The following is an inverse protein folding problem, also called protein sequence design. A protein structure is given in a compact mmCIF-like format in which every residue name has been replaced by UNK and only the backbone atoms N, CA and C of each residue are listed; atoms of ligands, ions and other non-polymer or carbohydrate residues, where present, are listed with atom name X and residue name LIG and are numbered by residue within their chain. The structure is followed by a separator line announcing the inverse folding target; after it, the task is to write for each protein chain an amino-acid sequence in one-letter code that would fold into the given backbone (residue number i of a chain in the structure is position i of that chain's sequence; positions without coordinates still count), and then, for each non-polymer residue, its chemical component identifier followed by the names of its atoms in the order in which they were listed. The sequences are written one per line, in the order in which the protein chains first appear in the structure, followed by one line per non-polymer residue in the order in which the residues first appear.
data_IF_566555077599
#
_entry.id   IF_566555077599
#
_cell.length_a   1.000
_cell.length_b   1.000
_cell.length_c   1.000
_cell.angle_alpha   90.00
_cell.angle_beta   90.00
_cell.angle_gamma   90.00
#
_symmetry.space_group_name_H-M   'P 1'
#
loop_
_entity.id
_entity.type
_entity.pdbx_description
1 polymer ?
#
# COMPACT_ATOMS: atom_id res chain seq x y z
N UNK A 1 -1.90 9.19 -18.71
CA UNK A 1 -1.54 8.27 -19.52
C UNK A 1 -1.38 7.06 -18.14
N UNK A 2 -0.88 6.99 -17.36
CA UNK A 2 -0.63 5.93 -15.64
C UNK A 2 -1.68 6.46 -14.57
N UNK A 3 -2.54 7.72 -15.15
CA UNK A 3 -3.51 7.70 -13.83
C UNK A 3 -4.78 7.90 -14.50
N UNK A 4 -5.10 7.36 -15.79
CA UNK A 4 -6.28 6.97 -16.65
C UNK A 4 -6.34 5.36 -16.29
N UNK A 5 -5.26 5.12 -16.60
CA UNK A 5 -5.14 3.66 -16.74
C UNK A 5 -5.02 2.92 -14.98
N UNK A 6 -4.93 3.58 -14.41
CA UNK A 6 -5.07 2.95 -12.80
C UNK A 6 -6.17 3.56 -12.37
N UNK A 7 -6.95 4.67 -13.10
CA UNK A 7 -8.71 4.80 -12.44
C UNK A 7 -9.62 3.66 -13.33
N UNK A 8 -9.47 3.71 -14.29
CA UNK A 8 -9.78 2.57 -15.03
C UNK A 8 -9.74 0.80 -14.47
N UNK A 9 -8.34 0.59 -14.14
CA UNK A 9 -7.89 -0.35 -13.33
C UNK A 9 -9.21 -0.81 -11.92
N UNK A 10 -9.00 0.40 -11.30
CA UNK A 10 -10.08 0.94 -9.85
C UNK A 10 -11.43 0.19 -10.23
N UNK A 11 -11.82 1.19 -11.62
CA UNK A 11 -13.22 0.92 -11.86
C UNK A 11 -13.81 -0.72 -12.48
N UNK A 12 -12.51 -1.33 -12.50
CA UNK A 12 -13.29 -2.99 -13.02
C UNK A 12 -13.31 -3.32 -11.85
N UNK A 13 -14.70 -4.35 -12.43
CA UNK A 13 -15.45 -5.31 -10.73
C UNK A 13 -14.64 -6.48 -10.36
N UNK A 14 -13.71 -6.74 -11.44
CA UNK A 14 -12.77 -7.89 -10.69
C UNK A 14 -11.42 -7.44 -9.85
N UNK A 15 -11.43 -5.99 -9.85
CA UNK A 15 -10.26 -5.04 -8.90
C UNK A 15 -10.92 -4.93 -7.77
N UNK A 16 -11.92 -4.00 -7.80
CA UNK A 16 -12.66 -3.39 -6.72
C UNK A 16 -14.19 -3.38 -7.10
N UNK A 17 -14.15 -2.37 -8.37
CA UNK A 17 -15.60 -1.63 -8.74
C UNK A 17 -16.47 -1.04 -8.11
N UNK A 18 -15.79 -0.40 -7.34
CA UNK A 18 -16.06 0.47 -6.11
C UNK A 18 -15.76 1.89 -6.29
N UNK A 19 -17.08 2.35 -5.74
CA UNK A 19 -17.43 4.02 -5.79
C UNK A 19 -18.02 4.29 -4.22
N UNK A 20 -17.65 5.81 -3.88
CA UNK A 20 -16.50 7.14 -4.62
C UNK A 20 -15.42 6.44 -4.49
N UNK A 21 -14.20 6.90 -5.33
CA UNK A 21 -12.55 6.77 -5.68
C UNK A 21 -12.63 8.75 -5.42
N UNK A 22 -11.75 8.72 -4.37
CA UNK A 22 -11.22 9.76 -4.49
C UNK A 22 -10.39 10.49 -5.41
N UNK A 23 -10.15 11.50 -6.07
CA UNK A 23 -9.36 12.06 -6.86
C UNK A 23 -8.67 13.05 -6.36
N UNK A 24 -7.42 13.63 -5.99
CA UNK A 24 -6.48 14.70 -5.74
C UNK A 24 -5.56 15.18 -6.40
N UNK A 25 -5.48 16.20 -7.62
CA UNK A 25 -4.40 16.08 -8.17
C UNK A 25 -3.46 17.27 -7.18
N UNK A 26 -2.36 17.25 -7.15
CA UNK A 26 -1.23 17.99 -6.42
C UNK A 26 0.19 18.00 -7.26
N UNK A 27 0.60 19.14 -7.35
CA UNK A 27 1.79 19.66 -7.70
C UNK A 27 2.96 18.67 -7.04
N UNK A 28 3.83 18.24 -7.79
CA UNK A 28 4.45 17.60 -7.04
C UNK A 28 5.91 18.01 -6.51
N UNK A 29 6.37 18.39 -5.43
CA UNK A 29 7.49 19.16 -4.37
C UNK A 29 8.59 18.21 -4.09
N UNK A 30 9.44 18.74 -3.77
CA UNK A 30 11.04 18.13 -3.36
C UNK A 30 11.03 16.85 -2.51
N UNK A 31 11.23 15.81 -2.42
CA UNK A 31 11.22 14.73 -1.83
C UNK A 31 9.55 13.88 -1.18
N UNK A 32 8.65 14.32 -2.33
CA UNK A 32 7.72 13.36 -2.07
C UNK A 32 7.85 12.16 -3.12
N UNK A 33 8.47 12.49 -4.54
CA UNK A 33 8.80 11.44 -5.17
C UNK A 33 9.76 11.52 -5.82
N UNK A 34 10.71 12.23 -4.96
CA UNK A 34 12.08 12.29 -5.48
C UNK A 34 13.28 11.56 -6.17
N UNK A 35 13.02 10.14 -6.09
CA UNK A 35 13.62 9.35 -6.45
C UNK A 35 12.42 8.02 -7.91
N UNK A 36 12.87 8.75 -8.74
CA UNK A 36 12.18 7.83 -10.17
C UNK A 36 10.88 8.46 -10.44
N UNK A 37 10.45 9.61 -10.21
CA UNK A 37 8.86 10.00 -11.06
C UNK A 37 8.84 11.76 -11.82
N UNK A 38 10.52 11.89 -11.34
CA UNK A 38 10.56 12.88 -11.96
C UNK A 38 11.16 12.90 -13.86
N UNK A 39 11.36 11.72 -14.11
CA UNK A 39 11.78 11.92 -15.91
C UNK A 39 10.72 11.96 -16.54
N UNK A 40 9.58 12.94 -16.84
CA UNK A 40 9.42 13.31 -18.11
C UNK A 40 7.61 13.73 -18.15
N UNK A 41 7.07 13.89 -16.78
CA UNK A 41 6.12 14.77 -16.29
C UNK A 41 5.55 16.10 -16.61
N UNK A 42 4.77 16.65 -16.40
CA UNK A 42 4.65 18.19 -16.25
C UNK A 42 4.74 18.68 -14.46
N UNK A 43 5.28 17.90 -13.60
CA UNK A 43 5.44 17.87 -12.33
C UNK A 43 4.25 18.09 -11.38
N UNK A 44 3.14 17.32 -11.80
CA UNK A 44 1.76 16.92 -11.38
C UNK A 44 2.01 15.58 -10.74
N UNK A 45 0.97 14.99 -10.22
CA UNK A 45 0.84 13.61 -9.07
C UNK A 45 -0.59 13.66 -8.87
N UNK A 46 -1.28 11.85 -9.76
CA UNK A 46 -2.86 12.21 -8.80
C UNK A 46 -2.53 11.21 -7.66
N UNK A 47 -2.99 11.21 -6.54
CA UNK A 47 -3.66 10.60 -5.57
C UNK A 47 -4.97 9.97 -5.88
N UNK A 48 -4.97 8.94 -5.45
CA UNK A 48 -6.17 8.22 -5.37
C UNK A 48 -6.31 7.54 -4.11
N UNK A 49 -7.72 7.84 -3.05
CA UNK A 49 -8.04 7.30 -2.10
C UNK A 49 -9.28 6.19 -2.74
N UNK A 50 -9.23 4.77 -1.89
CA UNK A 50 -10.16 3.83 -2.30
C UNK A 50 -11.00 3.20 -0.80
N UNK A 51 -11.83 3.02 -0.51
CA UNK A 51 -12.63 2.15 0.39
C UNK A 51 -13.63 1.72 0.30
N UNK A 52 -13.18 0.42 -0.36
CA UNK A 52 -13.85 -0.92 -1.07
C UNK A 52 -14.20 -2.15 -0.20
N UNK A 53 -15.41 -2.77 -0.15
CA UNK A 53 -15.51 -3.94 0.39
C UNK A 53 -14.36 -5.00 0.15
N UNK A 54 -14.08 -5.55 1.14
CA UNK A 54 -13.20 -6.54 0.77
C UNK A 54 -13.99 -8.17 1.62
N UNK A 55 -13.31 -9.32 1.45
CA UNK A 55 -13.25 -10.29 1.65
C UNK A 55 -13.08 -10.64 3.35
N UNK A 56 -14.14 -11.08 4.19
CA UNK A 56 -13.10 -11.65 5.39
C UNK A 56 -12.36 -12.72 5.67
N UNK A 57 -12.31 -13.58 4.38
CA UNK A 57 -10.68 -14.46 4.50
C UNK A 57 -9.92 -13.57 4.37
N UNK A 58 -8.90 -14.08 5.30
CA UNK A 58 -7.44 -13.14 5.50
C UNK A 58 -6.67 -13.44 4.10
N UNK A 59 -6.17 -14.38 3.41
CA UNK A 59 -5.46 -14.97 2.70
C UNK A 59 -5.86 -14.24 1.41
N UNK A 60 -7.27 -14.00 0.91
CA UNK A 60 -7.84 -13.20 -0.07
C UNK A 60 -7.52 -11.67 0.31
N UNK A 61 -8.14 -11.17 1.38
CA UNK A 61 -7.87 -9.71 1.76
C UNK A 61 -6.44 -9.50 1.68
N UNK A 62 -5.50 -10.16 2.31
CA UNK A 62 -3.64 -10.04 1.46
C UNK A 62 -3.83 -9.96 0.07
N UNK A 63 -3.94 -10.89 -0.58
CA UNK A 63 -3.89 -10.98 -2.15
C UNK A 63 -4.48 -9.56 -2.86
N UNK A 64 -5.43 -9.22 -2.69
CA UNK A 64 -6.18 -8.08 -2.84
C UNK A 64 -5.59 -6.75 -2.49
N UNK A 65 -4.87 -6.49 -1.64
CA UNK A 65 -4.01 -5.15 -1.38
C UNK A 65 -3.12 -5.63 -1.89
N UNK A 66 -2.36 -6.69 -1.85
CA UNK A 66 -0.80 -7.16 -2.68
C UNK A 66 -1.18 -6.61 -4.24
N UNK A 67 -2.09 -7.41 -4.72
CA UNK A 67 -2.56 -6.70 -6.03
C UNK A 67 -2.90 -5.08 -6.60
N UNK A 68 -2.91 -5.01 -5.28
CA UNK A 68 -3.03 -3.24 -5.25
C UNK A 68 -1.82 -2.41 -5.37
N UNK A 69 -0.93 -3.29 -4.57
CA UNK A 69 0.34 -2.98 -4.24
C UNK A 69 1.30 -2.66 -5.72
N UNK A 70 1.06 -3.98 -5.79
CA UNK A 70 2.41 -4.23 -7.10
C UNK A 70 0.98 -3.15 -8.54
N UNK A 71 -0.26 -3.10 -8.90
CA UNK A 71 -0.40 -2.41 -9.53
C UNK A 71 0.46 -0.88 -9.90
N UNK A 72 0.27 -0.36 -8.16
CA UNK A 72 0.99 1.28 -8.06
C UNK A 72 2.17 0.69 -8.71
N UNK A 73 2.81 0.09 -8.12
CA UNK A 73 4.19 -0.10 -8.46
C UNK A 73 4.58 -0.60 -10.20
N UNK A 74 4.08 -1.12 -10.54
CA UNK A 74 4.18 -1.12 -12.25
C UNK A 74 3.57 0.39 -12.87
N UNK A 75 3.07 1.25 -12.66
CA UNK A 75 2.44 2.19 -12.54
C UNK A 75 3.89 3.49 -12.24
N UNK A 76 5.22 3.20 -11.35
CA UNK A 76 5.79 3.80 -11.44
C UNK A 76 5.12 4.72 -10.28
N UNK A 77 4.25 4.30 -9.24
CA UNK A 77 3.46 5.04 -8.19
C UNK A 77 3.99 4.32 -6.66
N UNK A 78 3.55 5.15 -5.73
CA UNK A 78 3.76 4.80 -4.96
C UNK A 78 2.89 5.17 -3.63
N UNK A 79 2.29 3.79 -3.19
CA UNK A 79 1.35 3.78 -1.85
C UNK A 79 1.90 4.88 -1.12
N UNK A 80 0.88 4.88 0.01
CA UNK A 80 1.04 6.63 1.00
C UNK A 80 0.93 5.13 2.63
N UNK A 81 1.94 5.51 3.30
CA UNK A 81 2.22 4.74 4.54
C UNK A 81 0.88 5.13 5.44
N UNK A 82 0.22 5.77 5.38
CA UNK A 82 -0.93 5.73 6.34
C UNK A 82 -1.70 4.30 6.50
N UNK A 83 -1.91 3.61 5.99
CA UNK A 83 -2.35 2.07 6.14
C UNK A 83 -1.13 0.99 6.18
N UNK A 84 -1.81 -0.05 6.45
CA UNK A 84 -1.14 -1.25 6.26
C UNK A 84 -0.17 -1.39 4.92
N UNK A 85 0.88 -2.27 4.71
CA UNK A 85 1.52 -2.73 3.56
C UNK A 85 1.55 -3.92 3.47
N UNK A 86 1.83 -4.07 2.44
CA UNK A 86 1.70 -5.62 1.89
C UNK A 86 2.40 -6.43 1.25
N UNK A 87 3.89 -5.79 1.38
CA UNK A 87 5.08 -5.73 0.49
C UNK A 87 6.06 -6.67 1.79
N UNK A 88 6.12 -7.54 1.14
CA UNK A 88 7.88 -7.72 1.76
C UNK A 88 8.71 -6.60 1.97
N UNK A 89 9.71 -6.95 2.90
CA UNK A 89 10.54 -6.39 3.25
C UNK A 89 11.62 -5.69 1.65
N UNK A 90 12.11 -6.96 1.02
CA UNK A 90 12.94 -6.36 0.02
C UNK A 90 12.06 -5.36 -0.69
N UNK A 91 10.77 -5.99 -1.44
CA UNK A 91 9.39 -5.20 -2.07
C UNK A 91 9.51 -3.62 -1.44
N UNK A 92 9.68 -3.68 0.05
CA UNK A 92 9.49 -2.25 0.30
C UNK A 92 10.61 -1.53 0.29
N UNK A 93 11.96 -1.76 0.58
CA UNK A 93 12.94 -1.21 0.34
C UNK A 93 14.16 -1.03 -1.19
N UNK A 94 12.97 -1.62 -2.16
CA UNK A 94 13.06 -1.28 -3.79
C UNK A 94 12.26 -0.06 -3.89
N UNK A 95 11.10 0.26 -3.09
CA UNK A 95 10.24 1.72 -3.49
C UNK A 95 10.72 2.46 -2.94
N UNK A 96 11.18 2.38 -1.29
CA UNK A 96 11.71 3.59 -0.23
C UNK A 96 13.08 3.69 -0.42
N UNK A 97 13.92 4.89 -0.64
CA UNK A 97 14.91 5.13 -0.09
C UNK A 97 15.69 4.58 1.45
N UNK A 98 15.82 3.88 1.12
CA UNK A 98 16.43 3.05 2.34
C UNK A 98 17.71 3.74 2.67
N UNK A 99 18.57 4.06 1.76
CA UNK A 99 19.93 4.74 2.45
C UNK A 99 19.83 6.03 3.03
N UNK A 100 18.97 6.74 2.43
CA UNK A 100 18.40 8.08 2.79
C UNK A 100 17.86 8.16 4.20
N UNK A 101 16.73 7.24 4.56
CA UNK A 101 16.08 6.97 5.45
C UNK A 101 17.12 6.48 6.80
N UNK A 102 18.06 5.69 6.41
CA UNK A 102 18.94 5.68 7.54
C UNK A 102 19.96 6.40 8.05
N UNK A 103 20.23 7.19 6.61
CA UNK A 103 20.95 8.54 7.19
C UNK A 103 20.29 9.34 8.13
N UNK A 104 18.45 9.70 7.71
CA UNK A 104 17.87 10.47 8.28
C UNK A 104 17.91 10.17 10.01
N UNK A 105 17.56 8.40 10.34
CA UNK A 105 17.22 8.03 11.45
C UNK A 105 19.13 8.19 12.06
N UNK A 106 20.01 7.66 11.98
CA UNK A 106 21.81 8.50 12.07
C UNK A 106 21.76 9.60 12.79
N UNK A 107 21.42 10.20 12.22
CA UNK A 107 21.33 11.77 12.36
C UNK A 107 20.70 12.13 13.27
N UNK A 108 19.45 12.13 14.11
CA UNK A 108 18.42 12.02 14.62
C UNK A 108 19.07 10.81 15.57
N UNK A 109 19.40 9.88 15.94
CA UNK A 109 19.75 9.21 17.16
C UNK A 109 18.28 8.63 17.48
N UNK A 110 17.81 8.22 16.06
CA UNK A 110 16.09 7.48 15.93
C UNK A 110 16.49 5.69 15.87
N UNK A 111 17.52 5.10 15.78
CA UNK A 111 17.68 3.94 15.90
C UNK A 111 16.83 3.00 16.35
N UNK A 112 16.85 3.72 17.76
CA UNK A 112 15.97 2.32 18.81
C UNK A 112 14.80 2.44 18.72
N UNK A 113 14.40 3.13 17.79
CA UNK A 113 12.81 3.31 17.65
C UNK A 113 12.31 2.16 16.04
N UNK A 114 11.57 1.42 15.95
CA UNK A 114 10.95 0.71 15.07
C UNK A 114 11.51 1.42 13.87
N UNK A 115 11.76 0.72 12.59
CA UNK A 115 11.65 1.30 11.10
C UNK A 115 10.59 1.50 10.31
N UNK A 116 10.82 2.00 9.14
CA UNK A 116 9.34 1.85 8.69
C UNK A 116 8.54 1.03 8.00
N UNK A 117 9.23 0.29 7.81
CA UNK A 117 8.57 -1.25 7.51
C UNK A 117 7.89 -1.82 8.66
N UNK A 118 9.00 -1.73 9.52
CA UNK A 118 8.71 -2.69 11.31
C UNK A 118 7.09 -1.43 11.60
N UNK A 119 6.63 -0.78 11.51
CA UNK A 119 5.67 0.03 11.51
C UNK A 119 4.16 -0.11 10.82
N UNK A 120 4.43 -0.53 9.97
CA UNK A 120 3.81 -0.81 8.50
C UNK A 120 3.27 -2.29 8.03
N UNK A 121 4.02 -2.69 8.05
CA UNK A 121 4.20 -3.81 7.80
C UNK A 121 3.18 -4.94 8.58
N UNK A 122 2.28 -6.07 7.58
CA UNK A 122 1.02 -7.22 8.20
C UNK A 122 2.39 -8.45 7.99
N UNK A 123 1.68 -9.29 8.96
CA UNK A 123 2.60 -10.96 8.81
C UNK A 123 1.32 -11.62 8.39
N UNK A 124 2.48 -11.91 6.91
CA UNK A 124 2.25 -12.45 5.26
C UNK A 124 1.02 -13.71 6.13
N UNK A 125 1.96 -14.54 6.96
CA UNK A 125 2.50 -15.86 6.80
C UNK A 125 1.09 -16.61 8.00
N UNK A 126 0.77 -15.83 9.08
CA UNK A 126 0.13 -16.03 9.65
C UNK A 126 -1.49 -16.59 8.95
N UNK A 127 -2.05 -18.10 9.72
CA UNK A 127 -2.69 -18.90 8.92
C UNK A 127 -4.11 -18.55 9.99
N UNK A 128 -5.19 -18.18 8.99
CA UNK A 128 -6.57 -17.71 9.63
C UNK A 128 -7.14 -18.04 10.90
N UNK A 129 -6.86 -16.98 11.06
CA UNK A 129 -7.46 -17.02 13.11
C UNK A 129 -8.38 -18.06 13.27
N UNK A 130 -8.06 -19.17 14.64
CA UNK A 130 -9.00 -19.89 14.42
C UNK A 130 -10.73 -19.37 15.03
N UNK A 131 -11.51 -20.28 14.59
CA UNK A 131 -13.02 -19.52 14.44
C UNK A 131 -12.97 -18.86 16.12
N UNK A 132 -13.38 -17.57 15.96
CA UNK A 132 -13.37 -17.21 17.21
C UNK A 132 -14.90 -17.68 17.95
N UNK A 133 -14.82 -17.26 19.92
CA UNK A 133 -15.39 -18.07 20.14
C UNK A 133 -16.86 -18.42 19.59
N UNK A 134 -17.97 -17.79 18.85
CA UNK A 134 -18.95 -17.12 18.66
C UNK A 134 -19.33 -18.14 17.10
N UNK A 135 -18.12 -18.52 16.38
CA UNK A 135 -17.99 -19.85 14.88
C UNK A 135 -17.92 -20.86 15.88
N UNK A 136 -16.98 -21.18 17.20
CA UNK A 136 -17.32 -22.42 17.57
C UNK A 136 -18.56 -22.75 17.85
N UNK A 137 -19.70 -21.74 18.60
CA UNK A 137 -20.51 -22.18 19.21
C UNK A 137 -21.36 -22.44 18.26
N UNK A 138 -21.67 -21.79 16.88
CA UNK A 138 -22.17 -21.94 15.81
C UNK A 138 -22.47 -23.73 15.38
N UNK A 139 -21.27 -23.68 15.45
CA UNK A 139 -20.83 -25.30 15.47
C UNK A 139 -21.01 -26.68 16.09
N UNK A 140 -21.17 -26.51 17.33
CA UNK A 140 -21.58 -27.09 18.76
C UNK A 140 -22.94 -27.19 18.34
N UNK A 141 -23.86 -26.72 17.71
CA UNK A 141 -25.38 -26.63 17.50
C UNK A 141 -25.74 -27.33 16.26
#
# INVERSE_FOLDING_TARGET
MAASEFLDWLGESQNFGCYPIWVCPFKNSPGVMESGHAAGGDGYLMNFGLWAPSTHNRRDFIAQNRRLEQKVHSLNGKKWLYAHAYYTEDEFWSIYDKKRYDKLRSQYNANYLPDLYQKVRVDLDVPDEQPGIVARVKNFL
#
